data_IF_328003614868
#
_entry.id   IF_328003614868
#
_cell.length_a   1.000
_cell.length_b   1.000
_cell.length_c   1.000
_cell.angle_alpha   90.00
_cell.angle_beta   90.00
_cell.angle_gamma   90.00
#
_symmetry.space_group_name_H-M   'P 1'
#
loop_
_entity.id
_entity.type
_entity.pdbx_description
1 polymer ?
#
# COMPACT_ATOMS: atom_id res chain seq x y z
N UNK A 1 22.65 -19.70 4.53
CA UNK A 1 21.74 -19.52 4.69
C UNK A 1 20.85 -20.46 3.42
N UNK A 2 20.57 -21.87 3.11
CA UNK A 2 19.79 -22.46 2.52
C UNK A 2 18.83 -21.66 1.59
N UNK A 3 18.62 -21.31 0.19
CA UNK A 3 18.17 -20.81 -0.18
C UNK A 3 16.78 -22.15 -0.08
N UNK A 4 15.66 -21.75 0.73
CA UNK A 4 14.52 -22.48 0.70
C UNK A 4 14.28 -22.05 -0.92
N UNK A 5 13.62 -23.02 -1.81
CA UNK A 5 13.02 -23.18 -3.12
C UNK A 5 11.69 -21.80 -2.53
N UNK A 6 11.90 -20.79 -3.75
CA UNK A 6 11.15 -19.41 -3.77
C UNK A 6 9.50 -20.27 -3.93
N UNK A 7 8.95 -20.68 -2.72
CA UNK A 7 7.81 -20.80 -2.65
C UNK A 7 6.86 -20.23 -3.80
N UNK A 8 6.76 -18.73 -4.03
CA UNK A 8 5.87 -18.20 -4.79
C UNK A 8 6.46 -18.41 -6.52
N UNK A 9 7.79 -18.43 -7.23
CA UNK A 9 8.38 -19.24 -7.99
C UNK A 9 7.63 -19.53 -9.09
N UNK A 10 6.52 -20.49 -8.69
CA UNK A 10 5.52 -21.01 -9.70
C UNK A 10 5.02 -19.90 -10.23
N UNK A 11 4.19 -18.88 -8.85
CA UNK A 11 3.96 -17.89 -9.95
C UNK A 11 4.31 -16.81 -10.82
N UNK A 12 5.37 -16.59 -11.06
CA UNK A 12 5.99 -16.27 -12.33
C UNK A 12 6.15 -17.12 -13.58
N UNK A 13 6.12 -17.83 -13.21
CA UNK A 13 6.36 -18.73 -14.68
C UNK A 13 5.14 -18.94 -15.23
N UNK A 14 3.87 -18.61 -14.76
CA UNK A 14 2.26 -18.64 -15.16
C UNK A 14 2.57 -17.56 -16.35
N UNK A 15 2.17 -18.29 -17.35
CA UNK A 15 1.74 -17.96 -19.09
C UNK A 15 1.10 -16.61 -19.06
N UNK A 16 2.09 -15.58 -19.54
CA UNK A 16 1.75 -14.04 -19.49
C UNK A 16 2.29 -13.21 -18.41
N UNK A 17 2.73 -13.67 -17.57
CA UNK A 17 2.96 -12.94 -16.38
C UNK A 17 4.01 -12.29 -16.33
N UNK A 18 5.42 -12.91 -16.99
CA UNK A 18 6.93 -12.41 -17.59
C UNK A 18 6.85 -10.91 -18.15
N UNK A 19 5.61 -10.93 -19.04
CA UNK A 19 5.49 -10.09 -20.64
C UNK A 19 4.54 -9.15 -19.67
N UNK A 20 3.91 -9.11 -19.31
CA UNK A 20 2.76 -8.19 -18.45
C UNK A 20 3.88 -7.29 -17.00
N UNK A 21 4.94 -8.08 -16.55
CA UNK A 21 5.62 -7.51 -15.71
C UNK A 21 6.39 -6.66 -16.43
N UNK A 22 7.11 -7.09 -17.42
CA UNK A 22 7.55 -6.27 -18.13
C UNK A 22 6.95 -4.90 -18.88
N UNK A 23 6.01 -5.13 -19.24
CA UNK A 23 5.52 -3.83 -19.80
C UNK A 23 4.87 -3.14 -18.54
N UNK A 24 4.60 -3.79 -17.69
CA UNK A 24 4.07 -2.43 -16.09
C UNK A 24 5.63 -2.12 -15.95
N UNK A 25 6.56 -2.51 -16.11
CA UNK A 25 8.28 -2.12 -15.73
C UNK A 25 8.32 -0.94 -16.78
N UNK A 26 8.49 -0.77 -18.05
CA UNK A 26 8.52 0.05 -19.07
C UNK A 26 7.43 1.33 -18.67
N UNK A 27 6.17 0.78 -18.32
CA UNK A 27 5.38 1.86 -18.28
C UNK A 27 5.57 2.58 -17.07
N UNK A 28 5.49 1.93 -15.74
CA UNK A 28 6.19 2.74 -14.26
C UNK A 28 7.38 3.54 -14.78
N UNK A 29 8.27 3.02 -15.85
CA UNK A 29 9.54 3.75 -16.16
C UNK A 29 9.23 4.91 -16.73
N UNK A 30 8.24 4.96 -17.80
CA UNK A 30 7.67 6.01 -18.84
C UNK A 30 7.13 7.33 -17.83
N UNK A 31 6.61 6.84 -16.59
CA UNK A 31 5.69 7.73 -16.17
C UNK A 31 6.93 8.37 -14.53
N UNK A 32 7.56 7.35 -14.33
CA UNK A 32 8.74 7.99 -13.41
C UNK A 32 9.65 9.04 -14.15
N UNK A 33 10.16 9.03 -15.73
CA UNK A 33 10.92 10.39 -16.21
C UNK A 33 9.85 11.35 -16.65
N UNK A 34 8.26 11.46 -16.33
CA UNK A 34 7.85 12.30 -17.31
C UNK A 34 7.98 13.39 -15.91
N UNK A 35 8.05 14.87 -16.85
CA UNK A 35 8.49 16.18 -16.64
C UNK A 35 7.21 16.06 -15.39
N UNK A 36 6.41 15.96 -15.06
CA UNK A 36 5.56 16.25 -14.05
C UNK A 36 6.12 15.73 -12.55
N UNK A 37 6.48 14.33 -12.93
CA UNK A 37 6.64 13.58 -12.14
C UNK A 37 8.18 13.79 -11.58
N UNK A 38 9.03 14.49 -12.64
CA UNK A 38 10.50 14.63 -11.94
C UNK A 38 10.64 16.25 -11.46
N UNK A 39 9.63 16.91 -11.48
CA UNK A 39 9.21 18.48 -10.69
C UNK A 39 8.72 18.07 -9.61
N UNK A 40 7.16 17.34 -9.82
CA UNK A 40 6.15 17.67 -8.88
C UNK A 40 6.04 16.31 -7.94
N UNK A 41 7.01 15.57 -8.08
CA UNK A 41 7.01 14.02 -7.59
C UNK A 41 6.25 13.98 -6.30
N UNK A 42 6.72 14.83 -4.83
CA UNK A 42 5.80 14.83 -3.55
C UNK A 42 4.45 14.50 -3.70
N UNK A 43 3.90 15.92 -5.01
CA UNK A 43 2.03 16.15 -4.98
C UNK A 43 1.80 15.06 -5.58
N UNK A 44 2.46 14.33 -6.46
CA UNK A 44 1.71 13.13 -7.07
C UNK A 44 2.13 12.00 -6.87
N UNK A 45 2.96 11.85 -5.82
CA UNK A 45 2.86 10.54 -5.20
C UNK A 45 2.18 10.53 -3.87
N UNK A 46 1.79 11.97 -3.34
CA UNK A 46 0.82 12.14 -2.62
C UNK A 46 -0.72 11.40 -2.72
N UNK A 47 -0.88 12.34 -3.71
CA UNK A 47 -2.06 12.21 -4.61
C UNK A 47 -2.34 10.26 -4.74
N UNK A 48 -1.44 9.95 -5.22
CA UNK A 48 -1.16 8.13 -5.48
C UNK A 48 -1.74 7.46 -4.32
N UNK A 49 -0.55 8.31 -3.41
CA UNK A 49 -1.27 7.40 -2.01
C UNK A 49 -2.40 7.55 -1.50
N UNK A 50 -2.93 8.68 -1.50
CA UNK A 50 -4.51 8.96 -1.33
C UNK A 50 -5.39 8.16 -1.83
N UNK A 51 -5.04 7.71 -3.56
CA UNK A 51 -5.90 6.88 -4.10
C UNK A 51 -5.88 5.41 -3.65
N UNK A 52 -4.46 5.22 -3.62
CA UNK A 52 -3.95 4.11 -3.02
C UNK A 52 -4.73 3.25 -1.37
N UNK A 53 -4.92 3.96 -0.87
CA UNK A 53 -5.69 3.99 0.37
C UNK A 53 -7.02 4.00 -0.05
N UNK A 54 -7.87 5.01 -0.20
CA UNK A 54 -9.20 5.39 -1.21
C UNK A 54 -9.23 3.39 -1.81
N UNK A 55 -8.86 3.14 -2.65
CA UNK A 55 -8.84 1.72 -3.35
C UNK A 55 -8.84 0.67 -2.40
N UNK A 56 -7.93 0.75 -1.36
CA UNK A 56 -7.58 -0.36 -0.33
C UNK A 56 -8.68 -0.38 0.21
N UNK A 57 -9.87 0.66 0.85
CA UNK A 57 -10.60 0.49 2.08
C UNK A 57 -11.62 -0.04 1.29
N UNK A 58 -12.21 0.32 0.00
CA UNK A 58 -13.16 -0.05 -0.80
C UNK A 58 -13.50 -1.91 -1.22
N UNK A 59 -11.93 -1.74 -1.49
CA UNK A 59 -12.32 -3.67 -1.16
C UNK A 59 -12.36 -4.74 -0.03
N UNK A 60 -11.96 -3.49 1.49
CA UNK A 60 -12.57 -3.88 2.49
C UNK A 60 -14.18 -2.95 3.11
N UNK A 61 -14.44 -3.03 2.19
CA UNK A 61 -16.20 -2.40 3.03
C UNK A 61 -15.97 -1.24 3.33
N UNK A 62 -15.04 -0.18 3.00
CA UNK A 62 -14.93 1.23 3.00
C UNK A 62 -15.82 2.36 1.92
N UNK A 63 -15.79 3.64 2.43
CA UNK A 63 -16.61 4.52 1.37
C UNK A 63 -16.21 4.47 -0.22
N UNK A 64 -17.19 4.29 -0.73
CA UNK A 64 -17.02 4.17 -2.47
C UNK A 64 -16.87 5.82 -2.93
N UNK A 65 -17.56 6.64 -2.27
CA UNK A 65 -16.93 8.42 -2.87
C UNK A 65 -16.24 8.76 -1.43
N UNK A 66 -15.50 10.05 -1.17
CA UNK A 66 -14.56 10.52 -0.30
C UNK A 66 -15.15 11.92 -0.44
N UNK A 67 -15.82 12.39 0.76
CA UNK A 67 -15.99 13.87 1.27
C UNK A 67 -15.34 13.77 2.42
N UNK A 68 -15.47 15.08 3.07
CA UNK A 68 -14.84 16.07 4.48
C UNK A 68 -14.61 14.78 5.49
N UNK A 69 -16.25 14.12 5.74
CA UNK A 69 -16.96 13.13 6.73
C UNK A 69 -15.89 11.85 6.54
N UNK A 70 -15.73 11.56 5.69
CA UNK A 70 -15.04 9.74 4.97
C UNK A 70 -14.10 9.80 6.18
N UNK A 71 -12.98 10.67 6.86
CA UNK A 71 -12.15 9.96 7.40
C UNK A 71 -12.77 9.68 8.98
N UNK A 72 -13.82 9.85 8.93
CA UNK A 72 -14.27 9.05 10.07
C UNK A 72 -14.59 7.71 9.60
N UNK A 73 -14.69 7.18 8.52
CA UNK A 73 -14.50 5.66 8.43
C UNK A 73 -13.73 5.38 8.92
N UNK A 74 -13.37 3.99 9.62
CA UNK A 74 -12.27 3.90 10.39
C UNK A 74 -11.55 2.72 9.97
N UNK A 75 -12.05 2.07 8.29
CA UNK A 75 -11.51 1.53 7.37
C UNK A 75 -10.85 1.95 6.67
N UNK A 76 -11.38 3.28 6.03
CA UNK A 76 -10.42 4.45 5.18
C UNK A 76 -9.58 5.32 6.24
N UNK A 77 -9.69 5.65 7.36
CA UNK A 77 -8.67 5.83 8.13
C UNK A 77 -7.57 4.99 8.55
N UNK A 78 -7.69 3.85 8.68
CA UNK A 78 -7.09 3.04 8.54
C UNK A 78 -5.55 2.97 7.47
N UNK A 79 -6.74 2.69 6.34
CA UNK A 79 -6.02 2.82 4.94
C UNK A 79 -5.60 3.89 4.79
N UNK A 80 -5.75 4.86 5.29
CA UNK A 80 -4.63 6.28 5.04
C UNK A 80 -3.25 6.26 5.56
N UNK A 81 -3.57 6.00 7.15
CA UNK A 81 -2.41 5.91 8.39
C UNK A 81 -1.40 4.55 7.32
N UNK A 82 -2.08 3.47 7.02
CA UNK A 82 -1.07 2.58 6.40
C UNK A 82 -0.36 3.01 5.18
N UNK A 83 -1.34 3.98 4.35
CA UNK A 83 -0.37 4.82 3.33
C UNK A 83 0.81 5.76 3.85
N UNK A 84 0.69 6.21 4.84
CA UNK A 84 1.21 8.03 5.01
C UNK A 84 2.65 6.91 6.03
N UNK A 85 2.31 5.95 6.37
CA UNK A 85 3.79 4.81 6.81
C UNK A 85 4.41 4.49 5.77
N UNK A 86 3.68 4.87 4.77
CA UNK A 86 4.18 4.27 3.38
C UNK A 86 5.13 4.66 2.57
N UNK A 87 4.30 6.35 3.04
CA UNK A 87 4.51 7.77 2.38
C UNK A 87 6.46 7.33 1.22
N UNK A 88 6.17 7.99 0.42
CA UNK A 88 7.66 8.79 -0.45
C UNK A 88 8.76 6.81 -0.46
N UNK A 89 8.26 6.26 -0.07
CA UNK A 89 9.12 4.48 0.21
C UNK A 89 10.27 5.10 0.73
N UNK A 90 10.48 6.23 1.74
CA UNK A 90 11.96 6.18 2.40
C UNK A 90 11.58 6.26 3.63
N UNK A 91 10.58 5.50 4.38
CA UNK A 91 10.10 5.16 5.57
C UNK A 91 11.44 4.26 6.23
N UNK A 92 10.99 4.13 7.23
CA UNK A 92 12.02 3.39 8.64
C UNK A 92 11.14 1.74 7.93
N UNK A 93 10.08 1.53 7.40
CA UNK A 93 9.26 0.22 7.05
C UNK A 93 10.35 -0.24 5.98
N UNK A 94 11.16 0.38 5.20
CA UNK A 94 11.91 -0.64 3.86
C UNK A 94 12.99 -1.14 4.91
N UNK A 95 13.39 -0.49 5.46
CA UNK A 95 14.51 -0.96 6.09
C UNK A 95 13.97 -2.54 7.07
N UNK A 96 13.29 -2.05 7.77
CA UNK A 96 12.46 -3.19 8.95
C UNK A 96 11.47 -4.03 8.20
N UNK A 97 11.55 -4.00 6.69
CA UNK A 97 10.78 -4.88 5.88
C UNK A 97 12.05 -6.03 5.04
N UNK A 98 13.17 -5.26 5.16
CA UNK A 98 14.16 -6.06 4.52
C UNK A 98 14.85 -7.03 5.95
N UNK A 99 14.88 -6.75 6.76
CA UNK A 99 15.95 -7.01 8.01
C UNK A 99 14.95 -8.16 9.19
N UNK A 100 13.66 -7.42 9.06
CA UNK A 100 12.24 -8.18 9.81
C UNK A 100 10.95 -8.01 9.17
N UNK A 101 10.56 -8.46 7.85
CA UNK A 101 9.50 -8.89 7.27
C UNK A 101 8.20 -8.49 8.00
N UNK A 102 7.96 -9.91 8.80
CA UNK A 102 7.05 -9.75 10.09
C UNK A 102 6.52 -8.98 10.75
N UNK A 103 7.83 -8.40 11.05
CA UNK A 103 7.52 -7.12 11.94
C UNK A 103 7.27 -5.91 11.25
N UNK A 104 7.20 -5.16 10.05
CA UNK A 104 6.85 -4.56 9.12
C UNK A 104 5.29 -5.07 9.14
N UNK A 105 4.70 -6.09 8.86
CA UNK A 105 3.67 -6.61 8.59
C UNK A 105 2.51 -6.46 10.11
N UNK A 106 3.38 -6.89 11.00
CA UNK A 106 2.72 -6.39 11.99
C UNK A 106 2.06 -5.15 12.36
N UNK A 107 3.11 -3.94 12.40
CA UNK A 107 2.97 -2.67 12.42
C UNK A 107 1.72 -2.00 11.61
N UNK A 108 1.86 -2.48 10.05
CA UNK A 108 1.26 -2.51 8.94
C UNK A 108 -0.39 -2.99 9.67
N UNK A 109 -0.25 -3.98 10.39
CA UNK A 109 -1.76 -4.30 10.76
C UNK A 109 -2.15 -3.73 12.01
N UNK A 110 -1.54 -3.24 12.64
CA UNK A 110 -1.45 -2.26 13.93
C UNK A 110 -2.41 -0.77 13.40
N UNK A 111 -1.53 -0.22 12.58
CA UNK A 111 -1.61 0.82 11.74
C UNK A 111 -3.28 1.01 11.28
N UNK A 112 -3.77 -0.25 10.18
CA UNK A 112 -5.36 -0.49 9.65
C UNK A 112 -6.14 -0.45 10.70
N UNK A 113 -5.95 -1.28 11.76
CA UNK A 113 -6.93 -1.60 12.76
C UNK A 113 -7.39 -0.57 14.02
N UNK A 114 -6.22 0.18 14.08
CA UNK A 114 -6.46 0.94 15.36
C UNK A 114 -7.64 1.38 15.81
N UNK A 115 -9.00 1.92 14.58
CA UNK A 115 -9.85 2.29 15.51
C UNK A 115 -11.17 1.19 15.36
N UNK A 116 -10.88 0.07 14.69
CA UNK A 116 -11.56 -0.87 14.98
C UNK A 116 -12.09 -1.52 15.88
N UNK A 117 -11.09 -1.67 16.66
CA UNK A 117 -10.67 -2.30 17.92
C UNK A 117 -11.86 -1.87 18.70
N UNK A 118 -11.96 -0.23 18.76
CA UNK A 118 -12.68 0.38 19.80
C UNK A 118 -14.48 0.01 19.66
N UNK A 119 -14.46 0.20 18.01
CA UNK A 119 -15.88 -0.08 17.57
C UNK A 119 -16.27 -1.53 18.03
N UNK A 120 -15.30 -2.75 17.81
CA UNK A 120 -15.68 -4.05 17.99
C UNK A 120 -15.79 -3.99 20.21
N UNK A 121 -15.28 -3.11 20.71
CA UNK A 121 -15.57 -2.72 22.06
C UNK A 121 -17.07 -2.57 22.45
N UNK A 122 -17.84 -1.57 21.98
CA UNK A 122 -18.02 -0.57 21.85
C UNK A 122 -19.97 -1.40 21.55
N UNK A 123 -20.34 -2.64 20.75
CA UNK A 123 -21.03 -3.18 21.22
C UNK A 123 -21.14 -4.11 21.87
N UNK A 124 -21.69 -3.55 23.16
CA UNK A 124 -22.84 -4.16 24.45
C UNK A 124 -24.27 -3.62 24.32
#
# INVERSE_FOLDING_TARGET
MTTAEDPLAPLAALPGVSEASEQVRDELARVHRHKTNMRGWPVSAAEASLRAARASSVLDGGPAAVDAESTSDPVFAGALRVAQALEGGETTLVEVWRRAPLQALARLHVLAAADLVDEVRGGQ
#
